data_IF_391591274126
#
_entry.id   IF_391591274126
#
_cell.length_a   1.000
_cell.length_b   1.000
_cell.length_c   1.000
_cell.angle_alpha   90.00
_cell.angle_beta   90.00
_cell.angle_gamma   90.00
#
_symmetry.space_group_name_H-M   'P 1'
#
loop_
_entity.id
_entity.type
_entity.pdbx_description
1 polymer ?
#
# COMPACT_ATOMS: atom_id res chain seq x y z
N UNK A 1 -32.55 2.86 38.12
CA UNK A 1 -31.96 1.98 37.93
C UNK A 1 -30.99 2.34 39.17
N UNK A 2 -30.06 1.27 39.84
CA UNK A 2 -29.41 1.32 40.91
C UNK A 2 -27.93 1.95 40.03
N UNK A 3 -27.92 2.85 40.67
CA UNK A 3 -26.03 3.71 39.99
C UNK A 3 -25.02 2.64 40.02
N UNK A 4 -25.26 1.17 40.71
CA UNK A 4 -24.52 -0.30 40.55
C UNK A 4 -24.69 -1.02 39.49
N UNK A 5 -25.72 -0.09 38.68
CA UNK A 5 -26.15 -1.47 37.34
C UNK A 5 -25.33 -1.04 36.77
N UNK A 6 -25.27 0.91 36.45
CA UNK A 6 -25.01 1.04 35.43
C UNK A 6 -23.05 1.31 35.27
N UNK A 7 -22.66 1.16 36.70
CA UNK A 7 -21.11 0.54 36.74
C UNK A 7 -20.73 -0.27 35.99
N UNK A 8 -21.56 -1.15 36.48
CA UNK A 8 -21.52 -2.85 36.10
C UNK A 8 -21.10 -2.61 34.47
N UNK A 9 -22.27 -2.17 33.56
CA UNK A 9 -22.47 -1.92 32.76
C UNK A 9 -21.04 -1.00 31.81
N UNK A 10 -20.56 -0.39 32.50
CA UNK A 10 -19.67 0.61 32.02
C UNK A 10 -18.36 -0.63 32.19
N UNK A 11 -18.06 -1.23 33.14
CA UNK A 11 -17.30 -2.13 33.08
C UNK A 11 -16.78 -2.92 32.02
N UNK A 12 -17.77 -3.30 31.58
CA UNK A 12 -18.55 -4.48 30.74
C UNK A 12 -18.34 -4.25 29.21
N UNK A 13 -18.72 -2.86 29.11
CA UNK A 13 -18.10 -2.35 27.84
C UNK A 13 -16.65 -1.99 27.17
N UNK A 14 -16.09 -1.44 28.48
CA UNK A 14 -14.85 -1.07 28.43
C UNK A 14 -13.55 -2.38 28.19
N UNK A 15 -14.44 -3.50 28.77
CA UNK A 15 -13.65 -4.70 28.43
C UNK A 15 -13.73 -5.50 27.04
N UNK A 16 -15.02 -5.02 26.57
CA UNK A 16 -15.34 -5.26 25.02
C UNK A 16 -14.67 -4.08 23.65
N UNK A 17 -13.89 -3.52 24.07
CA UNK A 17 -13.45 -2.26 23.43
C UNK A 17 -12.07 -2.91 23.30
N UNK A 18 -12.07 -4.31 22.04
CA UNK A 18 -11.07 -4.67 21.30
C UNK A 18 -10.32 -3.08 20.88
N UNK A 19 -8.82 -3.15 20.99
CA UNK A 19 -8.00 -2.26 20.59
C UNK A 19 -7.91 -2.47 18.97
N UNK A 20 -8.32 -1.45 18.02
CA UNK A 20 -8.67 -1.55 16.42
C UNK A 20 -6.80 -1.18 16.19
N UNK A 21 -6.39 -1.94 16.51
CA UNK A 21 -4.69 -1.53 16.42
C UNK A 21 -4.47 -1.17 14.61
N UNK A 22 -4.30 0.23 13.99
CA UNK A 22 -4.23 0.36 12.87
C UNK A 22 -2.86 -0.57 12.51
N UNK A 23 -2.51 -1.28 11.55
CA UNK A 23 -1.39 -1.59 11.15
C UNK A 23 -0.04 -0.98 10.67
N UNK A 24 0.77 -0.35 11.78
CA UNK A 24 1.53 0.46 11.33
C UNK A 24 2.52 -0.44 10.86
N UNK A 25 2.77 -1.19 10.61
CA UNK A 25 3.62 -2.10 10.17
C UNK A 25 3.24 -3.15 8.52
N UNK A 26 2.49 -2.21 7.69
CA UNK A 26 2.80 -2.77 6.31
C UNK A 26 1.32 -3.30 5.80
N UNK A 27 0.93 -3.47 4.99
CA UNK A 27 -0.54 -4.04 4.08
C UNK A 27 -0.19 -5.31 4.43
N UNK A 28 -1.55 -6.18 4.97
CA UNK A 28 -1.40 -7.49 4.77
C UNK A 28 -1.55 -8.20 3.58
N UNK A 29 -1.18 -9.22 3.42
CA UNK A 29 -1.18 -10.45 1.96
C UNK A 29 -2.08 -10.48 1.48
N UNK A 30 -3.72 -10.34 2.04
CA UNK A 30 -5.01 -10.17 2.10
C UNK A 30 -5.76 -9.30 0.85
N UNK A 31 -4.39 -7.87 0.75
CA UNK A 31 -4.69 -6.69 0.13
C UNK A 31 -4.43 -6.66 -1.25
N UNK A 32 -3.17 -7.58 -1.65
CA UNK A 32 -2.55 -7.75 -2.78
C UNK A 32 -4.01 -7.50 -4.05
N UNK A 33 -4.93 -8.44 -4.07
CA UNK A 33 -5.92 -8.39 -5.42
C UNK A 33 -6.56 -7.16 -5.07
N UNK A 34 -7.39 -6.65 -3.90
CA UNK A 34 -8.01 -5.33 -3.81
C UNK A 34 -7.04 -4.03 -4.17
N UNK A 35 -5.93 -4.13 -3.60
CA UNK A 35 -5.22 -2.76 -3.76
C UNK A 35 -6.43 -1.76 -2.98
N UNK A 36 -7.31 -1.86 -1.89
CA UNK A 36 -7.90 -1.12 -1.40
C UNK A 36 -7.55 -1.41 -0.09
N UNK A 37 -7.19 -0.09 0.97
CA UNK A 37 -7.14 0.07 2.00
C UNK A 37 -8.61 -0.05 2.46
N UNK A 38 -8.48 -0.83 3.66
CA UNK A 38 -9.73 -0.79 4.70
C UNK A 38 -9.94 -0.07 5.77
N UNK A 39 -9.35 0.57 5.87
CA UNK A 39 -9.05 1.47 6.53
C UNK A 39 -9.53 3.42 6.16
N UNK A 40 -9.77 4.12 6.31
CA UNK A 40 -10.00 5.62 6.59
C UNK A 40 -10.78 6.20 5.72
N UNK A 41 -11.08 7.55 5.20
CA UNK A 41 -12.16 8.04 4.39
C UNK A 41 -12.79 7.42 3.40
N UNK A 42 -13.47 7.66 2.10
CA UNK A 42 -13.92 7.52 1.11
C UNK A 42 -12.80 7.41 0.06
N UNK A 43 -12.37 6.77 -0.90
CA UNK A 43 -12.12 6.72 -2.11
C UNK A 43 -12.23 7.86 -3.02
N UNK A 44 -10.26 8.53 -3.09
CA UNK A 44 -10.71 9.80 -3.87
C UNK A 44 -11.17 9.39 -5.46
N UNK A 45 -12.11 10.37 -5.85
CA UNK A 45 -12.67 10.27 -7.08
C UNK A 45 -12.24 11.63 -8.04
N UNK A 46 -11.52 12.12 -7.36
CA UNK A 46 -10.39 13.22 -8.25
C UNK A 46 -9.36 12.62 -8.88
N UNK A 47 -8.73 13.33 -9.33
CA UNK A 47 -7.53 12.76 -9.70
C UNK A 47 -6.11 12.66 -8.53
N UNK A 48 -5.58 12.32 -8.83
CA UNK A 48 -4.48 11.42 -7.49
C UNK A 48 -3.61 12.55 -8.01
N UNK A 49 -3.08 13.42 -6.43
CA UNK A 49 -1.83 14.72 -6.59
C UNK A 49 -0.70 13.92 -6.20
N UNK A 50 -0.88 12.44 -6.59
CA UNK A 50 0.46 11.69 -6.61
C UNK A 50 1.10 11.40 -8.37
N UNK A 51 2.39 11.66 -8.93
CA UNK A 51 2.53 11.76 -10.01
C UNK A 51 3.86 10.72 -9.73
N UNK A 52 3.68 9.52 -10.51
CA UNK A 52 4.61 8.63 -11.13
C UNK A 52 5.59 8.96 -11.88
N UNK A 53 6.98 9.12 -11.82
CA UNK A 53 8.06 9.28 -13.15
C UNK A 53 8.81 8.16 -13.38
N UNK A 54 8.76 7.72 -14.58
CA UNK A 54 9.68 6.85 -14.74
C UNK A 54 11.12 7.30 -15.07
N UNK A 55 11.85 6.88 -14.52
CA UNK A 55 13.49 7.46 -14.93
C UNK A 55 13.73 7.47 -16.34
N UNK A 56 12.76 6.34 -17.02
CA UNK A 56 13.38 6.15 -18.53
C UNK A 56 11.79 5.47 -19.23
N UNK A 57 11.61 5.69 -20.25
CA UNK A 57 10.46 5.06 -20.89
C UNK A 57 10.71 4.15 -21.94
N UNK A 58 11.40 3.20 -21.49
CA UNK A 58 11.87 1.65 -21.73
C UNK A 58 12.49 1.10 -20.90
N UNK A 59 12.03 -0.26 -20.18
CA UNK A 59 12.16 -1.02 -19.05
C UNK A 59 13.88 -1.21 -18.57
N UNK A 60 13.85 -0.08 -17.87
CA UNK A 60 15.09 0.07 -17.18
C UNK A 60 14.70 0.81 -15.57
N UNK A 61 14.95 0.04 -14.57
CA UNK A 61 15.01 0.21 -13.27
C UNK A 61 15.16 1.95 -12.85
N UNK A 62 14.22 2.26 -12.08
CA UNK A 62 14.32 3.58 -11.20
C UNK A 62 13.06 4.42 -10.93
N UNK A 63 12.01 4.16 -10.59
CA UNK A 63 10.92 5.00 -10.41
C UNK A 63 10.81 5.62 -9.51
N UNK A 64 10.67 7.02 -9.68
CA UNK A 64 10.21 8.26 -8.21
C UNK A 64 8.74 8.71 -7.96
N UNK A 65 7.97 8.36 -6.99
CA UNK A 65 6.44 8.61 -6.48
C UNK A 65 7.20 9.67 -5.81
N UNK A 66 6.43 11.10 -6.59
CA UNK A 66 6.29 12.23 -6.08
C UNK A 66 4.83 12.95 -5.67
N UNK A 67 4.71 13.06 -4.53
CA UNK A 67 2.97 13.80 -4.02
C UNK A 67 2.76 14.29 -2.58
N UNK A 68 1.98 14.62 -2.25
CA UNK A 68 1.37 14.89 -0.86
C UNK A 68 1.76 14.00 0.28
N UNK A 69 1.62 14.14 1.53
CA UNK A 69 2.44 13.70 2.47
C UNK A 69 1.40 12.30 2.58
N UNK A 70 2.11 11.25 3.04
CA UNK A 70 1.61 10.12 3.00
C UNK A 70 2.62 9.12 3.94
N UNK A 71 1.40 8.55 5.00
CA UNK A 71 1.89 7.73 5.93
C UNK A 71 1.72 5.84 5.36
N UNK A 72 0.99 5.20 5.06
CA UNK A 72 0.69 4.09 4.48
C UNK A 72 0.88 4.03 3.03
N UNK A 73 1.33 2.92 2.27
CA UNK A 73 1.40 2.35 0.50
C UNK A 73 1.29 0.88 0.60
N UNK A 74 0.71 0.55 -0.70
CA UNK A 74 1.10 -0.67 -1.32
C UNK A 74 1.04 -0.64 -2.88
N UNK A 75 2.26 -0.92 -2.87
CA UNK A 75 2.48 -0.86 -4.16
C UNK A 75 2.51 -1.71 -5.33
N UNK A 76 1.54 -2.07 -6.66
CA UNK A 76 2.07 -3.42 -7.49
C UNK A 76 2.51 -3.26 -8.53
N UNK A 77 2.94 -3.83 -9.53
CA UNK A 77 2.70 -3.22 -11.15
C UNK A 77 2.32 -4.79 -11.87
N UNK A 78 1.39 -4.68 -12.23
CA UNK A 78 0.52 -5.91 -12.76
C UNK A 78 0.49 -5.58 -14.42
N UNK A 79 0.22 -6.75 -15.45
CA UNK A 79 -0.08 -7.11 -16.83
C UNK A 79 -1.59 -7.29 -16.45
N UNK A 80 -2.47 -6.69 -17.20
CA UNK A 80 -4.39 -6.98 -16.86
C UNK A 80 -4.53 -6.87 -15.29
N UNK A 81 -4.82 -7.80 -14.50
CA UNK A 81 -5.09 -8.07 -13.24
C UNK A 81 -3.61 -8.64 -12.57
N UNK A 82 -2.44 -9.79 -13.28
CA UNK A 82 -1.78 -10.44 -13.09
C UNK A 82 -0.92 -9.21 -12.50
N UNK A 83 -0.04 -9.91 -10.72
CA UNK A 83 1.21 -8.93 -10.64
C UNK A 83 2.91 -9.16 -11.68
N UNK A 84 3.13 -8.57 -12.27
CA UNK A 84 4.28 -8.73 -12.53
C UNK A 84 5.89 -8.22 -12.33
N UNK A 85 7.15 -8.99 -12.41
CA UNK A 85 8.10 -8.03 -12.02
C UNK A 85 8.00 -8.55 -9.97
N UNK A 86 9.57 -7.62 -10.11
CA UNK A 86 9.79 -7.85 -8.36
C UNK A 86 10.49 -6.66 -8.54
N UNK A 87 10.33 -5.92 -6.56
CA UNK A 87 10.29 -4.60 -5.84
C UNK A 87 11.61 -5.20 -5.36
N UNK A 88 12.64 -4.39 -4.89
CA UNK A 88 13.59 -4.19 -4.27
C UNK A 88 13.64 -3.48 -3.09
N UNK A 89 13.60 -3.95 -2.29
CA UNK A 89 13.73 -2.73 -0.43
C UNK A 89 15.26 -2.99 -0.11
N UNK A 90 15.48 -1.86 0.87
CA UNK A 90 16.80 -1.80 1.08
C UNK A 90 16.68 -1.44 2.78
N UNK A 91 17.73 -1.91 3.58
CA UNK A 91 17.31 -1.22 5.07
C UNK A 91 18.10 0.36 4.79
N UNK A 92 16.45 0.55 5.48
CA UNK A 92 16.00 2.23 5.85
C UNK A 92 15.43 3.00 5.28
N UNK A 93 15.04 2.17 4.30
CA UNK A 93 13.79 2.65 2.87
C UNK A 93 12.91 2.89 3.50
N UNK A 94 12.71 2.13 4.93
CA UNK A 94 11.24 2.24 5.69
C UNK A 94 10.06 1.18 4.54
N UNK A 95 10.44 0.48 3.52
CA UNK A 95 9.78 -0.31 3.22
C UNK A 95 9.75 -1.79 3.14
N UNK A 96 9.01 -2.47 2.56
CA UNK A 96 8.93 -4.32 2.63
C UNK A 96 8.28 -4.35 1.64
N UNK A 97 8.80 -6.19 0.85
CA UNK A 97 7.91 -6.40 -0.08
C UNK A 97 6.95 -7.62 0.17
N UNK A 98 6.23 -7.66 -0.52
CA UNK A 98 5.03 -9.31 -0.11
C UNK A 98 5.05 -9.44 -1.22
N UNK A 99 4.95 -11.22 -0.75
CA UNK A 99 4.61 -12.17 -1.83
C UNK A 99 2.74 -12.09 -2.42
N UNK A 100 2.78 -11.70 -3.43
CA UNK A 100 1.52 -11.48 -3.90
C UNK A 100 0.83 -12.79 -4.73
N UNK A 101 0.14 -13.43 -4.73
CA UNK A 101 -0.33 -14.59 -4.79
C UNK A 101 1.06 -15.70 -5.28
N UNK A 102 1.65 -16.09 -6.42
CA UNK A 102 2.52 -17.23 -6.42
C UNK A 102 3.82 -16.31 -6.90
N UNK A 103 3.87 -15.07 -6.71
CA UNK A 103 5.07 -14.20 -7.66
C UNK A 103 5.80 -13.85 -6.31
N UNK A 104 6.92 -13.48 -5.75
CA UNK A 104 7.57 -13.27 -4.81
C UNK A 104 7.87 -11.78 -5.56
N UNK A 105 8.32 -10.89 -4.00
CA UNK A 105 8.17 -9.29 -4.00
C UNK A 105 7.55 -8.82 -4.74
N UNK A 106 6.18 -9.08 -5.34
CA UNK A 106 5.24 -8.75 -6.39
C UNK A 106 4.97 -7.49 -6.17
N UNK A 107 4.73 -7.05 -4.53
CA UNK A 107 4.19 -5.79 -4.27
C UNK A 107 5.34 -5.16 -3.37
N UNK A 108 5.23 -3.68 -3.39
CA UNK A 108 5.61 -3.18 -2.04
C UNK A 108 5.07 -2.21 -0.98
N UNK A 109 4.98 -2.68 0.30
CA UNK A 109 4.32 -1.66 0.99
C UNK A 109 5.59 -0.80 2.48
N UNK A 110 4.79 -0.22 2.98
CA UNK A 110 5.51 0.44 4.33
C UNK A 110 5.75 -0.63 5.33
N UNK A 111 7.24 0.19 5.91
CA UNK A 111 7.42 -1.00 7.33
C UNK A 111 6.85 -0.12 8.49
N UNK A 112 6.57 1.49 8.43
CA UNK A 112 6.21 2.30 9.62
C UNK A 112 4.86 3.52 8.80
N UNK A 113 4.20 3.76 10.27
CA UNK A 113 3.59 5.11 9.59
C UNK A 113 3.84 6.01 9.60
N UNK A 114 5.00 6.42 9.54
CA UNK A 114 6.06 8.00 9.66
C UNK A 114 5.35 8.33 8.00
N UNK A 115 5.26 10.01 7.97
CA UNK A 115 4.82 10.95 7.02
C UNK A 115 5.72 10.71 5.98
N UNK A 116 5.39 10.46 5.11
CA UNK A 116 6.63 10.05 3.37
C UNK A 116 5.99 11.28 2.36
N UNK A 117 6.68 11.90 2.00
CA UNK A 117 6.16 13.08 0.77
C UNK A 117 7.10 12.38 -0.70
N UNK A 118 8.29 11.86 -0.50
CA UNK A 118 9.16 10.79 -1.38
C UNK A 118 8.91 9.66 -1.17
N UNK A 119 8.52 8.52 -2.53
CA UNK A 119 9.13 7.21 -2.20
C UNK A 119 9.76 7.09 -3.63
N UNK A 120 10.94 6.69 -3.58
CA UNK A 120 11.59 6.10 -4.66
C UNK A 120 11.99 4.73 -4.38
N UNK A 121 11.21 4.12 -6.09
CA UNK A 121 11.27 2.55 -5.69
C UNK A 121 12.29 1.96 -6.82
N UNK A 122 12.85 0.70 -6.07
CA UNK A 122 13.35 -0.41 -7.43
C UNK A 122 12.32 -1.16 -7.45
N UNK A 123 12.19 -1.58 -9.05
CA UNK A 123 11.33 -2.55 -9.79
C UNK A 123 12.36 -3.33 -10.69
N UNK A 124 12.44 -4.54 -10.89
CA UNK A 124 13.03 -5.21 -11.70
C UNK A 124 11.65 -5.75 -12.40
N UNK A 125 11.65 -5.58 -13.87
CA UNK A 125 11.15 -6.26 -15.37
C UNK A 125 10.98 -8.30 -15.14
N UNK A 126 9.84 -8.50 -15.57
CA UNK A 126 9.90 -10.39 -15.44
C UNK A 126 11.21 -10.40 -16.76
N UNK A 127 11.31 -11.95 -17.06
CA UNK A 127 12.57 -12.00 -18.07
C UNK A 127 11.62 -12.29 -19.56
N UNK A 128 10.25 -12.34 -19.32
CA UNK A 128 9.62 -12.44 -20.20
C UNK A 128 8.45 -11.15 -20.68
N UNK A 129 8.41 -10.75 -21.69
CA UNK A 129 7.31 -9.27 -22.30
C UNK A 129 6.08 -10.17 -21.34
N UNK A 130 5.58 -8.75 -20.23
CA UNK A 130 4.37 -9.25 -19.71
C UNK A 130 3.32 -7.70 -20.66
N UNK A 131 3.78 -7.34 -21.68
CA UNK A 131 2.64 -6.75 -22.69
C UNK A 131 2.39 -5.21 -21.69
N UNK A 132 1.65 -4.86 -21.86
CA UNK A 132 1.06 -3.25 -21.11
C UNK A 132 1.46 -3.81 -19.68
N UNK A 133 2.43 -2.61 -18.79
CA UNK A 133 2.80 -2.92 -17.35
C UNK A 133 1.82 -1.98 -16.90
N UNK A 134 1.31 -2.05 -15.66
CA UNK A 134 0.11 -1.18 -15.26
C UNK A 134 0.65 -1.02 -13.76
N UNK A 135 1.10 -0.09 -13.11
CA UNK A 135 1.64 0.55 -11.61
C UNK A 135 0.16 0.45 -10.88
N UNK A 136 -0.24 0.18 -9.75
CA UNK A 136 -0.83 0.51 -9.01
C UNK A 136 -0.19 0.50 -7.57
N UNK A 137 -0.66 1.91 -7.59
CA UNK A 137 -0.10 2.49 -5.70
C UNK A 137 -1.33 3.12 -5.40
N UNK A 138 -1.46 2.27 -3.97
CA UNK A 138 -2.91 2.75 -3.02
C UNK A 138 -2.15 3.33 -1.72
N UNK A 139 -2.16 4.18 -1.56
CA UNK A 139 -2.52 5.21 -0.15
C UNK A 139 -3.50 5.19 0.60
N UNK A 140 -3.94 4.76 1.78
CA UNK A 140 -4.66 5.20 3.18
C UNK A 140 -6.07 5.05 2.14
N UNK A 141 -6.69 5.84 1.11
CA UNK A 141 -7.67 5.79 0.46
C UNK A 141 -7.83 6.05 -0.89
N UNK A 142 -6.67 6.45 -1.78
CA UNK A 142 -6.43 6.77 -2.76
C UNK A 142 -5.00 5.53 -3.28
N UNK A 143 -6.06 5.14 -5.03
CA UNK A 143 -5.16 4.57 -6.04
C UNK A 143 -5.14 5.16 -7.13
N UNK A 144 -3.70 4.89 -7.18
CA UNK A 144 -3.73 5.66 -8.54
C UNK A 144 -2.94 4.58 -9.21
N UNK A 145 -3.43 4.74 -10.71
CA UNK A 145 -2.84 3.63 -11.53
C UNK A 145 -2.05 4.66 -12.68
N UNK A 146 -0.55 4.09 -13.18
CA UNK A 146 -0.07 4.68 -14.25
C UNK A 146 0.35 3.52 -15.18
N UNK A 147 0.20 3.63 -16.28
CA UNK A 147 0.61 2.87 -17.33
C UNK A 147 2.39 2.98 -18.09
N UNK A 148 2.95 1.70 -18.14
CA UNK A 148 4.14 2.61 -18.85
C UNK A 148 4.38 1.34 -20.02
#
# INVERSE_FOLDING_TARGET
MSTAFIRVLTLLLALTARGIHGYSAGAPLGQCAAMTPNHGPQPQTTPSPFAVTPSKMNYSAGESLTGDTFKGFLLQARSGDTPVGMFTSAAGDNTQTLDCSDNSMSALTHTSGFSKTTLTVTWTAPQQSSGTVRFRFSIDVTQVSFVI
#
